data_IF_591548102075
#
_entry.id   IF_591548102075
#
_cell.length_a   1.000
_cell.length_b   1.000
_cell.length_c   1.000
_cell.angle_alpha   90.00
_cell.angle_beta   90.00
_cell.angle_gamma   90.00
#
_symmetry.space_group_name_H-M   'P 1'
#
loop_
_entity.id
_entity.type
_entity.pdbx_description
1 polymer ?
#
# COMPACT_ATOMS: atom_id res chain seq x y z
N UNK A 1 54.85 2.93 55.96
CA UNK A 1 54.50 4.63 55.53
C UNK A 1 52.96 4.63 55.69
N UNK A 2 52.74 5.35 56.56
CA UNK A 2 51.30 5.38 57.70
C UNK A 2 50.88 6.45 56.51
N UNK A 3 49.92 6.06 55.87
CA UNK A 3 48.56 6.66 55.54
C UNK A 3 47.28 6.56 56.84
N UNK A 4 47.23 7.54 57.81
CA UNK A 4 46.03 7.76 58.60
C UNK A 4 44.81 7.23 58.04
N UNK A 5 43.79 6.28 58.73
CA UNK A 5 43.32 5.60 58.05
C UNK A 5 41.52 6.83 58.36
N UNK A 6 42.20 7.82 58.93
CA UNK A 6 41.33 8.93 58.86
C UNK A 6 40.89 9.72 57.52
N UNK A 7 39.55 9.75 57.66
CA UNK A 7 38.69 10.60 56.05
C UNK A 7 39.12 11.91 56.32
N UNK A 8 39.33 12.56 55.23
CA UNK A 8 40.09 14.08 54.92
C UNK A 8 38.95 14.29 54.63
N UNK A 9 37.54 14.28 54.22
CA UNK A 9 36.26 14.42 54.05
C UNK A 9 35.45 14.82 54.98
N UNK A 10 35.23 13.72 55.75
CA UNK A 10 34.44 13.52 57.19
C UNK A 10 35.03 13.84 58.80
N UNK A 11 36.09 13.10 58.21
CA UNK A 11 37.30 13.07 59.78
C UNK A 11 36.83 11.25 60.61
N UNK A 12 36.09 11.14 59.57
CA UNK A 12 35.75 9.69 60.09
C UNK A 12 37.06 8.31 59.96
N UNK A 13 37.42 7.54 61.24
CA UNK A 13 38.55 6.91 61.24
C UNK A 13 38.25 5.51 60.75
N UNK A 14 38.70 5.04 59.40
CA UNK A 14 38.25 4.32 59.05
C UNK A 14 39.26 2.67 59.14
N UNK A 15 39.10 2.00 58.42
CA UNK A 15 40.05 0.84 59.18
C UNK A 15 41.08 1.19 57.97
N UNK A 16 42.85 0.43 58.28
CA UNK A 16 43.87 0.73 57.42
C UNK A 16 43.22 -0.88 55.96
N UNK A 17 43.34 -0.03 54.96
CA UNK A 17 43.47 -0.69 53.85
C UNK A 17 42.09 -0.43 52.78
N UNK A 18 41.01 0.79 52.94
CA UNK A 18 40.02 1.27 52.66
C UNK A 18 40.40 2.00 51.45
N UNK A 19 39.95 1.72 50.65
CA UNK A 19 39.89 2.82 49.28
C UNK A 19 39.04 4.31 49.27
N UNK A 20 38.11 3.68 49.59
CA UNK A 20 37.02 4.78 49.92
C UNK A 20 36.33 4.90 51.64
N UNK A 21 35.90 5.87 52.31
CA UNK A 21 35.24 6.21 53.60
C UNK A 21 34.07 5.31 53.86
N UNK A 22 33.60 4.32 54.41
CA UNK A 22 32.51 4.10 54.95
C UNK A 22 31.34 4.69 55.35
N UNK A 23 31.79 5.79 55.98
CA UNK A 23 30.82 6.61 56.67
C UNK A 23 30.03 7.58 55.21
N UNK A 24 31.03 8.79 54.39
CA UNK A 24 30.78 9.65 53.53
C UNK A 24 31.06 9.07 51.98
N UNK A 25 31.70 7.92 51.90
CA UNK A 25 32.19 7.41 50.20
C UNK A 25 33.34 8.45 50.00
N UNK A 26 33.61 9.36 50.64
CA UNK A 26 35.29 10.12 49.63
C UNK A 26 36.37 9.05 49.63
N UNK A 27 36.73 9.46 48.97
CA UNK A 27 38.47 9.05 48.19
C UNK A 27 39.37 8.95 49.52
N UNK A 28 39.91 7.67 49.78
CA UNK A 28 40.53 7.59 50.91
C UNK A 28 42.17 7.61 50.49
N UNK A 29 42.44 7.50 49.07
CA UNK A 29 43.56 7.26 48.50
C UNK A 29 43.37 8.64 47.37
N UNK A 30 44.22 9.38 47.24
CA UNK A 30 44.69 10.00 45.47
C UNK A 30 44.10 8.94 44.24
N UNK A 31 43.69 9.46 43.67
CA UNK A 31 43.36 9.02 42.31
C UNK A 31 42.33 7.73 42.54
N UNK A 32 41.79 7.20 43.46
CA UNK A 32 40.77 6.74 43.52
C UNK A 32 39.18 6.90 43.17
N UNK A 33 39.15 6.40 41.69
CA UNK A 33 37.97 6.48 40.66
C UNK A 33 37.01 5.81 41.69
N UNK A 34 35.82 6.23 41.93
CA UNK A 34 34.49 4.94 42.37
C UNK A 34 34.53 4.12 40.81
N UNK A 35 34.50 2.67 41.40
CA UNK A 35 33.95 1.82 40.09
C UNK A 35 32.71 2.95 39.65
N UNK A 36 32.60 2.75 38.34
CA UNK A 36 30.83 2.81 37.71
C UNK A 36 30.29 2.42 38.23
N UNK A 37 28.67 2.62 38.90
CA UNK A 37 27.43 1.57 38.83
C UNK A 37 27.59 0.60 38.36
N UNK A 38 27.95 -0.74 38.50
CA UNK A 38 27.51 -1.89 38.20
C UNK A 38 25.88 -2.26 38.00
N UNK A 39 25.08 -1.99 37.00
CA UNK A 39 23.62 -2.11 36.79
C UNK A 39 22.81 -1.30 35.54
N UNK A 40 23.37 -0.04 35.75
CA UNK A 40 22.97 0.22 33.96
C UNK A 40 23.08 -0.40 32.43
N UNK A 41 22.60 -1.22 32.45
CA UNK A 41 22.82 -1.37 30.91
C UNK A 41 22.88 -0.06 30.85
N UNK A 42 24.05 -0.12 28.94
CA UNK A 42 23.81 1.39 28.45
C UNK A 42 21.93 1.24 28.10
N UNK A 43 21.79 2.43 28.45
CA UNK A 43 20.49 3.13 27.58
C UNK A 43 20.85 2.85 26.60
N UNK A 44 20.10 2.16 25.90
CA UNK A 44 19.69 1.58 24.20
C UNK A 44 18.94 2.98 23.97
N UNK A 45 19.04 4.05 23.59
CA UNK A 45 18.03 5.25 23.58
C UNK A 45 18.40 4.81 21.83
N UNK A 46 17.16 4.06 21.63
CA UNK A 46 17.01 3.96 20.18
C UNK A 46 17.14 4.90 19.35
N UNK A 47 17.95 5.32 18.34
CA UNK A 47 18.01 6.34 17.64
C UNK A 47 16.13 6.79 17.16
N UNK A 48 16.33 8.02 17.29
CA UNK A 48 15.34 8.17 16.62
C UNK A 48 14.84 7.96 15.00
N UNK A 49 16.09 7.92 14.66
CA UNK A 49 15.65 7.36 12.99
C UNK A 49 15.57 5.55 12.62
N UNK A 50 15.94 4.95 13.55
CA UNK A 50 15.98 3.95 14.01
C UNK A 50 14.34 3.60 13.97
N UNK A 51 13.54 4.16 15.12
CA UNK A 51 12.05 3.79 15.47
C UNK A 51 11.17 4.30 14.25
N UNK A 52 11.61 5.15 13.27
CA UNK A 52 11.26 5.64 12.23
C UNK A 52 11.21 4.68 11.13
N UNK A 53 12.18 3.79 11.24
CA UNK A 53 12.43 2.69 10.06
C UNK A 53 11.62 2.11 10.99
N UNK A 54 11.88 1.47 11.60
CA UNK A 54 10.81 0.02 12.60
C UNK A 54 9.40 0.01 12.08
N UNK A 55 8.67 1.35 12.48
CA UNK A 55 7.29 1.66 12.39
C UNK A 55 6.86 1.87 10.64
N UNK A 56 8.18 2.27 9.98
CA UNK A 56 7.91 2.41 8.04
C UNK A 56 7.56 0.75 8.00
N UNK A 57 8.66 0.27 8.12
CA UNK A 57 8.65 -1.76 8.17
C UNK A 57 7.14 -2.07 8.70
N UNK A 58 6.66 -1.68 10.08
CA UNK A 58 5.34 -2.16 10.76
C UNK A 58 4.32 -1.70 9.92
N UNK A 59 4.47 -0.59 9.15
CA UNK A 59 3.12 -0.20 8.70
C UNK A 59 3.12 -0.71 7.35
N UNK A 60 4.65 -0.96 6.48
CA UNK A 60 4.42 -1.94 5.21
C UNK A 60 4.16 -3.27 5.64
N UNK A 61 3.95 -3.98 6.46
CA UNK A 61 3.84 -5.29 7.21
C UNK A 61 2.21 -5.61 7.22
N UNK A 62 1.69 -4.35 7.88
CA UNK A 62 0.48 -4.41 7.74
C UNK A 62 0.32 -4.37 6.59
N UNK A 63 0.52 -3.25 5.61
CA UNK A 63 -0.28 -3.10 4.55
C UNK A 63 -0.39 -3.83 3.32
N UNK A 64 1.02 -4.75 3.43
CA UNK A 64 0.99 -5.91 2.71
C UNK A 64 -0.06 -6.72 3.00
N UNK A 65 0.11 -7.23 4.67
CA UNK A 65 -1.18 -8.31 4.81
C UNK A 65 -3.31 -7.69 4.50
N UNK A 66 -3.10 -6.70 4.83
CA UNK A 66 -4.60 -5.99 3.87
C UNK A 66 -4.52 -6.08 2.68
N UNK A 67 -3.46 -5.59 1.65
CA UNK A 67 -3.87 -6.13 0.53
C UNK A 67 -4.27 -7.78 0.03
N UNK A 68 -3.35 -8.20 0.74
CA UNK A 68 -3.92 -9.38 0.70
C UNK A 68 -5.07 -10.20 1.18
N UNK A 69 -5.34 -9.80 2.44
CA UNK A 69 -7.08 -10.21 2.67
C UNK A 69 -7.97 -9.70 1.79
N UNK A 70 -7.31 -7.93 1.11
CA UNK A 70 -7.94 -7.14 0.26
C UNK A 70 -8.51 -7.52 -1.44
N UNK A 71 -7.45 -8.40 -1.50
CA UNK A 71 -7.58 -9.46 -2.64
C UNK A 71 -8.49 -10.29 -2.60
N UNK A 72 -8.44 -11.27 -1.62
CA UNK A 72 -8.75 -12.85 -1.59
C UNK A 72 -10.64 -12.05 -1.21
N UNK A 73 -10.75 -10.63 -0.49
CA UNK A 73 -12.21 -10.64 -0.58
C UNK A 73 -13.06 -9.82 -1.84
N UNK A 74 -12.12 -9.02 -2.43
CA UNK A 74 -13.01 -8.26 -3.90
C UNK A 74 -13.49 -8.85 -4.98
N UNK A 75 -13.30 -10.29 -4.92
CA UNK A 75 -14.15 -11.50 -6.09
C UNK A 75 -15.46 -11.39 -5.19
N UNK A 76 -15.53 -11.68 -3.84
CA UNK A 76 -17.09 -11.98 -3.79
C UNK A 76 -17.80 -10.72 -3.66
N UNK A 77 -18.35 -10.74 -4.38
CA UNK A 77 -19.66 -9.44 -5.00
C UNK A 77 -19.86 -8.98 -3.76
N UNK A 78 -21.13 -9.78 -2.79
CA UNK A 78 -21.53 -8.88 -1.60
C UNK A 78 -20.52 -8.29 -0.17
N UNK A 79 -18.93 -8.62 -0.34
CA UNK A 79 -18.03 -8.56 0.38
C UNK A 79 -16.69 -7.63 -0.19
N UNK A 80 -16.95 -7.41 -1.60
CA UNK A 80 -16.12 -6.82 -2.49
C UNK A 80 -15.95 -5.32 -1.98
N UNK A 81 -16.81 -4.91 -1.38
CA UNK A 81 -16.55 -3.22 -0.89
C UNK A 81 -16.10 -3.02 0.42
N UNK A 82 -15.51 -4.29 1.25
CA UNK A 82 -14.77 -4.25 2.46
C UNK A 82 -13.69 -4.39 1.79
N UNK A 83 -13.08 -5.49 0.61
CA UNK A 83 -12.20 -5.86 0.31
C UNK A 83 -11.37 -4.76 -0.20
N UNK A 84 -12.23 -3.67 -1.57
CA UNK A 84 -11.59 -2.37 -2.21
C UNK A 84 -10.97 -1.70 -0.82
N UNK A 85 -12.02 -1.13 0.39
CA UNK A 85 -11.59 -0.68 1.64
C UNK A 85 -10.34 -1.19 2.14
N UNK A 86 -9.91 -2.69 2.54
CA UNK A 86 -8.64 -2.87 2.78
C UNK A 86 -7.62 -2.76 1.61
N UNK A 87 -7.82 -3.06 0.51
CA UNK A 87 -7.10 -2.74 -0.43
C UNK A 87 -6.37 -1.43 -0.44
N UNK A 88 -7.40 -0.17 -0.37
CA UNK A 88 -7.09 1.05 -0.44
C UNK A 88 -6.16 1.57 0.98
N UNK A 89 -6.87 0.81 2.32
CA UNK A 89 -6.10 1.44 3.50
C UNK A 89 -4.93 0.14 3.18
N UNK A 90 -4.12 -0.79 2.54
CA UNK A 90 -3.42 -1.63 3.00
C UNK A 90 -2.26 -0.63 1.79
N UNK A 91 -2.97 0.21 0.79
CA UNK A 91 -1.78 0.53 0.36
C UNK A 91 -1.36 1.99 0.59
N UNK A 92 -2.35 3.16 1.06
CA UNK A 92 -2.00 3.95 1.56
C UNK A 92 -0.64 3.91 3.20
N UNK A 93 -0.77 2.82 3.77
CA UNK A 93 0.22 1.93 4.60
C UNK A 93 1.88 1.68 4.30
N UNK A 94 1.49 1.19 2.75
CA UNK A 94 2.51 0.78 1.95
C UNK A 94 3.26 2.05 1.44
N UNK A 95 2.62 2.77 1.32
CA UNK A 95 3.20 3.89 0.41
C UNK A 95 3.77 4.90 1.63
N UNK A 96 3.15 4.98 2.68
CA UNK A 96 3.95 5.83 3.86
C UNK A 96 5.17 5.26 4.48
N UNK A 97 4.90 3.49 4.49
CA UNK A 97 6.53 2.52 4.75
C UNK A 97 7.46 2.90 3.61
N UNK A 98 7.33 3.25 2.24
CA UNK A 98 8.15 3.12 1.02
C UNK A 98 9.63 3.50 1.06
N UNK A 99 9.96 4.16 2.27
CA UNK A 99 11.29 4.79 2.70
C UNK A 99 12.17 3.64 3.13
N UNK A 100 11.61 2.64 3.71
CA UNK A 100 12.43 2.20 4.80
C UNK A 100 13.07 0.27 3.44
N UNK A 101 12.41 0.38 2.41
CA UNK A 101 12.78 -0.51 1.69
C UNK A 101 13.98 -0.14 0.15
N UNK A 102 14.49 1.38 0.31
CA UNK A 102 15.13 1.56 -0.47
C UNK A 102 15.07 2.28 -1.77
N UNK A 103 15.46 2.95 -2.17
CA UNK A 103 14.91 4.22 -3.45
C UNK A 103 14.58 3.25 -4.50
N UNK A 104 14.93 2.04 -4.87
CA UNK A 104 13.90 1.21 -5.70
C UNK A 104 12.66 0.91 -5.64
N UNK A 105 12.30 0.56 -4.74
CA UNK A 105 11.16 0.23 -3.98
C UNK A 105 9.92 2.07 -4.06
N UNK A 106 10.76 3.07 -2.98
CA UNK A 106 10.10 4.09 -3.58
C UNK A 106 9.79 4.74 -5.10
N UNK A 107 10.72 4.12 -5.90
CA UNK A 107 10.28 4.92 -7.32
C UNK A 107 9.17 4.24 -8.08
N UNK A 108 9.52 3.23 -7.85
CA UNK A 108 8.15 1.75 -8.17
C UNK A 108 6.84 2.27 -7.55
N UNK A 109 6.90 2.67 -6.46
CA UNK A 109 5.66 3.36 -5.72
C UNK A 109 4.69 4.60 -6.37
N UNK A 110 5.93 5.44 -6.28
CA UNK A 110 5.58 6.80 -6.97
C UNK A 110 4.88 6.38 -8.56
N UNK A 111 5.84 5.55 -9.37
CA UNK A 111 5.50 5.19 -10.90
C UNK A 111 4.31 4.34 -10.57
N UNK A 112 3.83 3.69 -9.50
CA UNK A 112 2.58 3.04 -9.85
C UNK A 112 1.14 3.95 -9.72
N UNK A 113 1.47 4.82 -8.49
CA UNK A 113 1.06 5.99 -8.00
C UNK A 113 0.28 6.48 -9.59
N UNK A 114 1.55 6.76 -10.39
CA UNK A 114 1.02 7.86 -11.60
C UNK A 114 0.48 7.19 -12.67
N UNK A 115 0.71 5.42 -12.38
CA UNK A 115 -0.18 4.77 -13.39
C UNK A 115 -1.46 4.45 -13.31
N UNK A 116 -1.56 4.23 -11.76
CA UNK A 116 -2.74 4.08 -11.03
C UNK A 116 -4.14 5.24 -11.57
N UNK A 117 -3.58 6.54 -11.15
CA UNK A 117 -4.49 7.62 -12.02
C UNK A 117 -4.27 8.03 -13.35
N UNK A 118 -3.20 7.41 -13.78
CA UNK A 118 -3.56 7.53 -15.16
C UNK A 118 -4.68 7.03 -15.78
N UNK A 119 -4.64 5.30 -15.52
CA UNK A 119 -5.90 4.51 -15.78
C UNK A 119 -6.83 4.57 -15.36
N UNK A 120 -7.30 5.43 -14.81
CA UNK A 120 -8.50 5.64 -14.08
C UNK A 120 -9.10 6.85 -14.99
N UNK A 121 -7.64 7.92 -15.32
CA UNK A 121 -8.48 9.40 -16.12
C UNK A 121 -8.69 8.79 -17.38
N UNK A 122 -7.90 7.61 -17.82
CA UNK A 122 -8.26 6.77 -19.51
C UNK A 122 -10.02 6.57 -19.35
N UNK A 123 -10.18 5.53 -18.42
CA UNK A 123 -11.16 5.30 -18.15
C UNK A 123 -12.72 6.25 -17.95
N UNK A 124 -12.57 7.09 -17.46
CA UNK A 124 -13.44 7.59 -16.65
C UNK A 124 -13.38 9.30 -17.84
N UNK A 125 -12.27 9.56 -18.28
CA UNK A 125 -12.71 10.83 -19.91
C UNK A 125 -13.03 10.08 -20.83
N UNK A 126 -11.85 8.73 -21.45
CA UNK A 126 -13.06 7.94 -22.34
C UNK A 126 -14.50 7.68 -22.33
N UNK A 127 -15.03 7.28 -20.93
CA UNK A 127 -16.35 6.64 -20.94
C UNK A 127 -17.45 8.49 -20.65
N UNK A 128 -16.68 9.60 -20.63
CA UNK A 128 -17.47 10.50 -20.72
C UNK A 128 -17.80 11.51 -22.02
N UNK A 129 -16.18 11.05 -22.40
CA UNK A 129 -16.11 11.81 -24.23
C UNK A 129 -17.62 11.01 -24.65
N UNK A 130 -17.54 9.54 -24.63
CA UNK A 130 -18.21 8.37 -25.59
C UNK A 130 -20.08 8.91 -25.09
N UNK A 131 -20.64 9.03 -23.70
CA UNK A 131 -21.51 9.42 -23.15
C UNK A 131 -21.98 10.73 -23.96
N UNK A 132 -20.97 11.91 -23.94
CA UNK A 132 -21.44 13.36 -24.44
C UNK A 132 -21.85 12.85 -25.81
N UNK A 133 -20.59 12.24 -26.60
CA UNK A 133 -21.20 11.75 -27.88
C UNK A 133 -22.09 11.04 -28.69
N UNK A 134 -22.67 10.49 -27.41
CA UNK A 134 -24.32 9.84 -27.79
C UNK A 134 -25.50 10.28 -27.20
N UNK A 135 -25.33 11.27 -26.57
CA UNK A 135 -26.58 12.12 -25.84
C UNK A 135 -27.29 12.95 -27.06
N UNK A 136 -27.14 13.35 -28.02
CA UNK A 136 -28.06 13.93 -29.13
C UNK A 136 -28.98 12.40 -29.55
N UNK A 137 -28.60 11.54 -29.83
CA UNK A 137 -29.20 10.41 -30.24
C UNK A 137 -29.81 9.89 -29.18
N UNK A 138 -29.80 9.90 -27.75
CA UNK A 138 -30.58 9.16 -26.79
C UNK A 138 -31.79 10.21 -26.56
N UNK A 139 -31.74 10.94 -26.92
CA UNK A 139 -32.68 12.45 -26.94
C UNK A 139 -33.70 12.47 -27.92
N UNK A 140 -33.13 11.59 -29.07
CA UNK A 140 -34.23 12.24 -30.02
C UNK A 140 -35.44 11.49 -29.99
N UNK A 141 -35.77 10.77 -29.02
CA UNK A 141 -36.81 9.98 -29.03
C UNK A 141 -37.21 8.86 -30.04
N UNK A 142 -36.50 8.53 -30.93
CA UNK A 142 -36.13 7.75 -31.96
C UNK A 142 -35.73 6.93 -31.43
N UNK A 143 -36.39 4.94 -31.62
CA UNK A 143 -36.19 4.02 -31.34
C UNK A 143 -34.57 3.91 -31.77
N UNK A 144 -34.46 3.45 -33.66
CA UNK A 144 -33.53 3.35 -34.49
C UNK A 144 -32.28 3.69 -33.41
N UNK A 145 -32.35 5.18 -33.57
CA UNK A 145 -31.47 6.15 -33.21
C UNK A 145 -30.49 5.93 -31.89
N UNK A 146 -31.71 5.93 -30.91
CA UNK A 146 -31.16 5.49 -29.42
C UNK A 146 -30.93 4.33 -29.46
N UNK A 147 -30.99 3.29 -30.21
CA UNK A 147 -30.42 1.41 -30.38
C UNK A 147 -29.07 1.27 -30.63
N UNK A 148 -28.57 2.49 -31.87
CA UNK A 148 -27.63 2.32 -32.75
C UNK A 148 -26.24 3.17 -31.49
N UNK A 149 -26.75 4.30 -30.82
CA UNK A 149 -26.00 5.21 -30.34
C UNK A 149 -25.59 4.31 -28.85
N UNK A 150 -26.25 3.17 -27.93
CA UNK A 150 -26.42 2.65 -27.58
C UNK A 150 -25.35 1.47 -28.07
N UNK A 151 -25.58 0.68 -28.73
CA UNK A 151 -24.80 -0.18 -29.09
C UNK A 151 -23.13 0.51 -29.32
N UNK A 152 -23.25 1.21 -30.02
CA UNK A 152 -21.55 1.76 -30.42
C UNK A 152 -21.15 2.32 -29.03
N UNK A 153 -21.75 3.18 -27.82
CA UNK A 153 -21.02 3.23 -26.28
C UNK A 153 -20.86 2.33 -25.92
N UNK A 154 -21.64 1.02 -25.43
CA UNK A 154 -21.32 0.00 -24.93
C UNK A 154 -20.07 -0.72 -25.64
N UNK A 155 -19.55 -0.63 -26.69
CA UNK A 155 -18.84 -1.43 -27.40
C UNK A 155 -18.21 -0.37 -27.43
N UNK A 156 -17.98 0.83 -27.10
CA UNK A 156 -16.92 1.58 -27.26
C UNK A 156 -16.27 1.76 -25.36
N UNK A 157 -16.96 1.66 -24.86
CA UNK A 157 -16.73 1.63 -23.37
C UNK A 157 -16.14 0.44 -23.01
N UNK A 158 -16.56 -0.79 -23.20
CA UNK A 158 -15.45 -2.31 -23.16
C UNK A 158 -14.24 -1.65 -23.67
N UNK A 159 -13.98 -1.50 -24.47
CA UNK A 159 -12.93 -1.16 -25.24
C UNK A 159 -11.70 -0.19 -24.47
N UNK A 160 -12.19 1.00 -23.45
CA UNK A 160 -12.02 2.53 -23.30
C UNK A 160 -11.89 1.55 -21.49
N UNK A 161 -12.42 0.29 -21.36
CA UNK A 161 -12.06 -0.08 -19.75
C UNK A 161 -11.56 -0.80 -19.72
N UNK A 162 -11.24 -1.77 -20.72
CA UNK A 162 -9.76 -2.61 -21.09
C UNK A 162 -8.58 -2.06 -21.27
N UNK A 163 -8.85 -0.69 -21.76
CA UNK A 163 -7.13 0.03 -22.56
C UNK A 163 -6.90 0.41 -20.41
N UNK A 164 -7.78 1.15 -19.88
CA UNK A 164 -7.94 1.89 -18.54
C UNK A 164 -7.50 0.17 -17.55
N UNK A 165 -7.94 -0.31 -17.50
CA UNK A 165 -7.77 -1.66 -16.97
C UNK A 165 -6.19 -2.39 -17.05
N UNK A 166 -5.40 -2.11 -18.49
CA UNK A 166 -4.01 -2.67 -18.67
C UNK A 166 -3.21 -1.81 -17.93
N UNK A 167 -3.46 -0.43 -18.14
CA UNK A 167 -2.54 0.93 -17.73
C UNK A 167 -2.28 0.48 -15.94
N UNK A 168 -3.90 0.38 -15.00
CA UNK A 168 -3.97 0.45 -13.77
C UNK A 168 -3.63 -0.94 -13.45
N UNK A 169 -3.37 -1.97 -13.94
CA UNK A 169 -2.76 -3.55 -13.77
C UNK A 169 -1.52 -3.49 -13.65
N UNK A 170 -0.40 -2.37 -14.49
CA UNK A 170 0.72 -2.29 -14.39
C UNK A 170 0.95 -1.47 -12.95
N UNK A 171 0.17 -0.78 -12.61
CA UNK A 171 0.00 0.13 -11.53
C UNK A 171 0.50 -1.32 -10.48
N UNK A 172 -0.73 -1.79 -10.04
CA UNK A 172 -0.13 -3.02 -9.51
C UNK A 172 0.99 -4.13 -9.30
N UNK A 173 1.24 -4.38 -10.39
CA UNK A 173 2.17 -5.32 -10.66
C UNK A 173 3.49 -4.34 -10.03
N UNK A 174 4.02 -2.97 -10.61
CA UNK A 174 5.08 -2.29 -10.58
C UNK A 174 4.52 -1.83 -8.39
N UNK A 175 3.64 -1.79 -7.55
CA UNK A 175 3.62 -1.34 -6.46
C UNK A 175 4.06 -2.41 -5.47
N UNK A 176 4.50 -3.88 -5.72
CA UNK A 176 5.12 -4.83 -4.30
C UNK A 176 6.31 -5.31 -5.44
N UNK A 177 6.64 -5.12 -6.66
CA UNK A 177 7.75 -5.27 -7.64
C UNK A 177 9.08 -5.58 -7.03
N UNK A 178 9.27 -4.24 -5.68
CA UNK A 178 10.64 -4.16 -5.65
C UNK A 178 10.91 -4.87 -4.15
N UNK A 179 9.74 -5.54 -3.88
CA UNK A 179 9.82 -5.84 -2.65
C UNK A 179 9.96 -7.41 -2.66
N UNK A 180 9.75 -7.88 -3.74
CA UNK A 180 9.47 -9.15 -4.31
C UNK A 180 11.15 -9.92 -4.86
N UNK A 181 11.00 -11.18 -4.51
CA UNK A 181 11.99 -12.59 -5.15
C UNK A 181 11.57 -12.74 -6.51
N UNK A 182 12.50 -13.41 -7.07
CA UNK A 182 12.19 -13.48 -8.40
C UNK A 182 11.21 -14.40 -8.76
N UNK A 183 10.36 -15.34 -8.18
CA UNK A 183 9.38 -16.49 -7.64
C UNK A 183 8.02 -15.51 -7.50
N UNK A 184 8.36 -14.21 -6.64
CA UNK A 184 7.39 -13.48 -6.65
C UNK A 184 6.77 -12.81 -7.69
N UNK A 185 8.00 -12.02 -8.66
CA UNK A 185 7.87 -11.39 -9.77
C UNK A 185 7.24 -11.86 -10.72
N UNK A 186 7.28 -13.62 -10.92
CA UNK A 186 6.92 -14.02 -11.73
C UNK A 186 5.46 -14.26 -11.29
N UNK A 187 4.93 -14.47 -10.28
CA UNK A 187 3.52 -14.52 -9.86
C UNK A 187 3.06 -13.12 -10.46
N UNK A 188 3.44 -11.58 -10.20
CA UNK A 188 2.74 -10.44 -10.25
C UNK A 188 2.88 -10.02 -12.05
N UNK A 189 3.64 -11.24 -12.55
CA UNK A 189 3.66 -10.73 -14.11
C UNK A 189 2.33 -11.98 -14.66
N UNK A 190 2.48 -13.04 -14.16
CA UNK A 190 1.30 -13.78 -13.96
C UNK A 190 -0.45 -13.75 -13.67
N UNK A 191 0.01 -12.90 -12.68
CA UNK A 191 -1.12 -12.27 -11.80
C UNK A 191 -2.42 -11.37 -12.98
N UNK A 192 -1.18 -9.95 -13.44
CA UNK A 192 -1.26 -9.43 -14.61
C UNK A 192 -1.74 -10.04 -15.85
N UNK A 193 -0.99 -10.76 -16.64
CA UNK A 193 -1.70 -11.64 -17.59
C UNK A 193 -2.90 -12.38 -17.50
N UNK A 194 -3.26 -12.67 -16.55
CA UNK A 194 -4.50 -13.24 -16.22
C UNK A 194 -5.40 -12.50 -15.96
N UNK A 195 -5.39 -11.13 -15.35
CA UNK A 195 -6.45 -10.00 -15.63
C UNK A 195 -6.71 -9.73 -16.99
N UNK A 196 -5.98 -9.48 -17.68
CA UNK A 196 -5.41 -8.93 -19.18
C UNK A 196 -6.72 -10.39 -20.08
N UNK A 197 -6.19 -11.00 -19.30
CA UNK A 197 -6.82 -12.68 -19.91
C UNK A 197 -8.56 -12.65 -19.95
N UNK A 198 -8.38 -12.49 -18.75
CA UNK A 198 -9.60 -12.45 -18.16
C UNK A 198 -11.00 -11.17 -18.61
N UNK A 199 -9.82 -9.84 -19.25
CA UNK A 199 -10.63 -9.03 -19.95
C UNK A 199 -10.75 -9.11 -21.05
N UNK A 200 -10.14 -9.64 -21.58
CA UNK A 200 -10.34 -10.11 -22.78
C UNK A 200 -11.33 -11.13 -23.12
N UNK A 201 -11.30 -12.14 -22.49
CA UNK A 201 -12.36 -13.09 -22.45
C UNK A 201 -13.65 -12.55 -22.05
N UNK A 202 -13.89 -11.22 -20.77
CA UNK A 202 -15.50 -10.60 -20.78
C UNK A 202 -15.59 -9.87 -21.89
N UNK A 203 -15.01 -9.32 -22.61
CA UNK A 203 -15.25 -8.98 -24.02
C UNK A 203 -15.92 -9.57 -25.17
N UNK A 204 -14.73 -10.35 -25.10
CA UNK A 204 -15.45 -11.57 -25.81
C UNK A 204 -16.60 -12.24 -25.84
N UNK A 205 -16.98 -12.51 -24.55
CA UNK A 205 -18.56 -13.17 -24.03
C UNK A 205 -19.47 -12.05 -24.02
N UNK A 206 -18.97 -11.01 -23.72
CA UNK A 206 -20.07 -9.62 -23.65
C UNK A 206 -20.49 -9.10 -25.01
N UNK A 207 -19.38 -9.14 -25.91
CA UNK A 207 -19.55 -8.75 -27.42
C UNK A 207 -20.86 -9.09 -28.29
N UNK A 208 -20.95 -10.31 -28.30
CA UNK A 208 -22.32 -10.86 -29.06
C UNK A 208 -24.03 -10.82 -27.79
N UNK A 209 -23.86 -9.87 -26.93
CA UNK A 209 -24.79 -9.75 -25.73
C UNK A 209 -25.05 -8.42 -26.18
N UNK A 210 -24.09 -7.28 -26.52
CA UNK A 210 -24.34 -5.71 -26.97
C UNK A 210 -25.41 -5.53 -27.52
N UNK A 211 -25.97 -6.14 -28.79
CA UNK A 211 -27.19 -5.68 -29.45
C UNK A 211 -28.47 -6.19 -28.69
N UNK A 212 -28.94 -7.36 -28.11
CA UNK A 212 -29.84 -7.82 -27.02
C UNK A 212 -29.91 -6.60 -26.27
N UNK A 213 -28.67 -6.31 -25.24
CA UNK A 213 -29.00 -5.09 -24.04
C UNK A 213 -29.24 -3.89 -24.84
N UNK A 214 -28.62 -3.31 -25.88
CA UNK A 214 -29.11 -2.18 -26.64
C UNK A 214 -30.17 -2.02 -26.79
N UNK A 215 -30.87 -3.19 -27.19
CA UNK A 215 -32.20 -2.89 -27.89
C UNK A 215 -33.35 -3.02 -26.54
N UNK A 216 -33.30 -3.76 -25.80
CA UNK A 216 -33.76 -3.64 -24.16
C UNK A 216 -33.90 -1.93 -23.47
N UNK A 217 -32.85 -1.79 -23.49
CA UNK A 217 -32.29 -0.14 -22.87
C UNK A 217 -32.87 0.49 -23.85
N UNK A 218 -32.88 0.80 -24.94
CA UNK A 218 -33.52 1.46 -26.09
C UNK A 218 -34.88 1.90 -26.07
N UNK A 219 -35.91 0.24 -25.78
CA UNK A 219 -37.04 0.23 -25.34
C UNK A 219 -37.74 1.07 -24.38
N UNK A 220 -36.84 0.51 -23.43
CA UNK A 220 -37.16 1.49 -22.13
C UNK A 220 -36.92 3.02 -21.63
N UNK A 221 -36.15 3.07 -22.75
CA UNK A 221 -35.62 4.77 -22.49
C UNK A 221 -37.11 5.59 -23.37
N UNK A 222 -36.92 4.91 -24.64
CA UNK A 222 -38.38 5.64 -25.60
C UNK A 222 -39.57 5.40 -24.77
N UNK A 223 -39.63 4.36 -24.29
CA UNK A 223 -41.22 4.03 -23.59
C UNK A 223 -41.46 4.86 -22.59
N UNK A 224 -40.36 5.05 -21.75
CA UNK A 224 -40.31 5.98 -20.37
C UNK A 224 -38.76 7.03 -20.27
N UNK A 225 -39.07 8.08 -21.17
CA UNK A 225 -38.52 8.87 -20.73
C UNK A 225 -38.26 9.87 -19.61
N UNK A 226 -38.99 9.46 -18.93
CA UNK A 226 -39.00 10.62 -17.56
C UNK A 226 -39.11 9.69 -16.55
N UNK A 227 -38.89 8.53 -16.86
CA UNK A 227 -38.78 7.56 -15.21
C UNK A 227 -37.42 7.13 -15.03
N UNK A 228 -37.04 7.29 -13.58
CA UNK A 228 -35.51 6.96 -13.42
C UNK A 228 -35.14 5.90 -12.84
N UNK A 229 -36.30 5.16 -13.10
CA UNK A 229 -36.52 3.59 -12.36
C UNK A 229 -36.44 2.54 -13.92
N UNK A 230 -36.24 3.03 -15.10
CA UNK A 230 -35.83 2.48 -16.34
C UNK A 230 -34.33 2.00 -16.90
N UNK A 231 -33.72 3.09 -16.37
CA UNK A 231 -32.19 3.12 -15.94
C UNK A 231 -32.03 1.88 -15.25
N UNK A 232 -32.29 2.06 -13.77
CA UNK A 232 -31.87 1.14 -12.71
C UNK A 232 -32.75 -0.33 -13.23
N UNK A 233 -33.66 -0.68 -13.50
CA UNK A 233 -33.96 -2.37 -14.35
C UNK A 233 -33.48 -2.79 -15.81
N UNK A 234 -32.90 -1.93 -16.34
CA UNK A 234 -32.49 -2.10 -16.99
C UNK A 234 -30.62 -2.58 -16.73
N UNK A 235 -30.38 -2.08 -15.87
CA UNK A 235 -28.92 -1.98 -15.31
C UNK A 235 -28.51 -3.34 -14.40
N UNK A 236 -29.93 -3.81 -13.41
CA UNK A 236 -30.00 -5.23 -12.94
C UNK A 236 -30.19 -6.25 -13.70
N UNK A 237 -30.71 -5.91 -14.70
CA UNK A 237 -30.82 -6.56 -16.08
C UNK A 237 -29.50 -7.15 -16.28
N UNK A 238 -28.11 -6.41 -16.55
CA UNK A 238 -27.14 -6.38 -17.04
C UNK A 238 -26.23 -7.00 -15.55
N UNK A 239 -26.41 -6.31 -14.40
CA UNK A 239 -25.45 -6.91 -13.42
C UNK A 239 -25.75 -8.37 -13.05
N UNK A 240 -27.38 -9.16 -13.69
CA UNK A 240 -27.22 -10.69 -13.11
C UNK A 240 -26.55 -11.62 -14.39
N UNK A 241 -26.96 -10.91 -15.57
CA UNK A 241 -25.39 -11.75 -16.76
C UNK A 241 -24.66 -11.64 -16.58
N UNK A 242 -23.93 -10.48 -15.33
CA UNK A 242 -22.48 -10.16 -15.79
C UNK A 242 -22.15 -11.03 -14.52
N UNK A 243 -22.60 -11.31 -13.56
CA UNK A 243 -22.27 -12.02 -12.19
C UNK A 243 -22.00 -13.09 -12.02
N UNK A 244 -21.89 -14.08 -13.19
CA UNK A 244 -20.92 -15.52 -13.26
C UNK A 244 -19.70 -14.86 -14.16
N UNK A 245 -19.91 -13.84 -14.99
CA UNK A 245 -18.13 -13.93 -14.87
C UNK A 245 -17.06 -13.25 -13.70
N UNK A 246 -17.80 -12.88 -12.63
CA UNK A 246 -17.00 -12.23 -11.64
C UNK A 246 -16.12 -13.33 -10.90
N UNK A 247 -16.40 -14.90 -11.09
CA UNK A 247 -15.82 -15.98 -10.84
C UNK A 247 -13.93 -15.89 -11.79
N UNK A 248 -14.48 -15.57 -12.66
CA UNK A 248 -13.15 -14.98 -13.92
C UNK A 248 -12.05 -14.27 -13.28
N UNK A 249 -12.41 -13.03 -12.57
CA UNK A 249 -11.32 -12.52 -11.80
C UNK A 249 -10.83 -13.34 -10.47
N UNK A 250 -11.11 -14.63 -9.98
CA UNK A 250 -10.35 -14.77 -8.65
C UNK A 250 -9.35 -15.87 -9.15
N UNK A 251 -9.06 -15.14 -10.36
CA UNK A 251 -7.80 -16.00 -10.77
C UNK A 251 -6.46 -15.25 -10.42
N UNK A 252 -6.45 -13.87 -11.33
CA UNK A 252 -5.66 -13.14 -10.59
C UNK A 252 -5.53 -12.53 -9.38
N UNK A 253 -6.93 -12.70 -8.88
CA UNK A 253 -6.94 -12.14 -7.47
C UNK A 253 -5.93 -13.22 -6.50
N UNK A 254 -6.19 -14.40 -6.59
CA UNK A 254 -5.67 -15.38 -5.91
C UNK A 254 -3.73 -15.34 -6.12
N UNK A 255 -3.69 -15.02 -7.59
CA UNK A 255 -2.17 -15.40 -8.08
C UNK A 255 -1.69 -13.67 -7.61
N UNK A 256 -2.12 -12.34 -6.98
CA UNK A 256 -1.82 -11.33 -6.66
C UNK A 256 -2.06 -11.29 -5.17
N UNK A 257 -2.75 -12.29 -4.48
CA UNK A 257 -2.75 -12.64 -2.70
C UNK A 257 -1.51 -13.57 -2.60
N UNK A 258 -1.49 -14.45 -3.28
CA UNK A 258 0.20 -15.60 -3.47
C UNK A 258 1.26 -14.43 -3.14
N UNK A 259 1.28 -13.58 -4.10
CA UNK A 259 2.44 -12.58 -4.27
C UNK A 259 2.97 -11.78 -3.35
N UNK A 260 1.65 -11.36 -2.54
CA UNK A 260 1.50 -10.47 -1.24
C UNK A 260 1.62 -11.25 -0.21
N UNK A 261 1.87 -12.38 -0.04
CA UNK A 261 1.78 -13.65 1.40
C UNK A 261 3.08 -13.40 1.03
N UNK A 262 3.89 -13.90 0.04
CA UNK A 262 5.51 -14.19 -0.06
C UNK A 262 5.97 -12.90 0.64
N UNK A 263 5.68 -11.81 -0.21
CA UNK A 263 6.15 -10.33 0.48
C UNK A 263 6.15 -10.45 2.07
N UNK A 264 4.76 -10.36 2.71
CA UNK A 264 4.48 -10.92 4.07
C UNK A 264 5.20 -11.28 4.90
N UNK A 265 5.34 -13.00 4.34
CA UNK A 265 6.14 -13.61 5.26
C UNK A 265 7.68 -13.44 4.88
N UNK A 266 8.25 -12.96 3.88
CA UNK A 266 9.71 -12.68 3.97
C UNK A 266 9.71 -11.19 4.93
N UNK A 267 8.92 -10.00 5.14
CA UNK A 267 9.08 -8.84 6.07
C UNK A 267 8.85 -9.35 7.30
N UNK A 268 7.64 -10.42 7.69
CA UNK A 268 7.82 -11.11 9.12
C UNK A 268 8.78 -12.13 9.60
N UNK A 269 9.94 -12.13 8.15
CA UNK A 269 11.27 -13.17 8.76
C UNK A 269 12.34 -12.29 8.89
N UNK A 270 12.37 -10.71 8.84
CA UNK A 270 13.25 -9.85 9.11
C UNK A 270 13.98 -9.86 8.08
N UNK A 271 13.68 -10.25 7.01
CA UNK A 271 14.51 -10.17 5.34
C UNK A 271 14.23 -8.95 4.63
N UNK A 272 14.58 -7.61 5.71
CA UNK A 272 14.52 -6.72 4.99
C UNK A 272 16.26 -5.99 4.33
N UNK A 273 15.98 -5.06 3.52
CA UNK A 273 17.13 -4.37 3.41
C UNK A 273 17.87 -3.77 4.56
N UNK A 274 19.48 -4.01 4.54
CA UNK A 274 19.99 -3.37 5.35
C UNK A 274 19.96 -1.36 5.69
N UNK A 275 19.83 -1.30 6.83
CA UNK A 275 19.74 0.22 6.80
C UNK A 275 20.57 1.27 5.75
N UNK A 276 20.30 2.07 5.05
CA UNK A 276 21.08 2.85 4.19
C UNK A 276 21.29 3.59 5.79
N UNK A 277 22.93 4.00 5.43
CA UNK A 277 23.80 4.65 6.52
C UNK A 277 23.24 5.60 6.65
N UNK A 278 23.21 5.54 8.60
CA UNK A 278 22.56 6.77 9.21
C UNK A 278 22.92 8.26 9.15
N UNK A 279 21.96 8.95 9.11
CA UNK A 279 22.10 10.55 8.70
C UNK A 279 23.34 11.16 9.34
N UNK A 280 24.49 11.33 8.48
CA UNK A 280 25.51 11.65 9.21
C UNK A 280 25.25 13.13 10.16
N UNK A 281 25.21 12.55 12.02
CA UNK A 281 24.81 13.55 12.94
C UNK A 281 25.66 14.66 12.67
N UNK A 282 25.04 16.37 12.21
CA UNK A 282 25.52 17.33 12.15
C UNK A 282 26.37 17.74 12.99
N UNK A 283 27.83 18.02 12.65
CA UNK A 283 28.92 18.13 13.38
C UNK A 283 28.62 19.28 15.23
N UNK A 284 29.05 18.38 16.15
CA UNK A 284 28.71 18.76 17.50
C UNK A 284 29.20 20.57 17.12
N UNK A 285 28.28 21.20 17.22
CA UNK A 285 28.77 22.63 17.34
C UNK A 285 29.23 22.21 18.76
N UNK A 286 30.36 22.91 18.80
CA UNK A 286 31.36 22.85 20.00
C UNK A 286 30.80 23.66 21.53
N UNK A 287 30.54 23.34 22.59
CA UNK A 287 29.67 23.83 23.24
C UNK A 287 30.17 25.30 23.40
N UNK A 288 29.49 26.81 23.66
CA UNK A 288 29.96 27.97 23.53
C UNK A 288 30.86 28.30 24.94
N UNK A 289 32.11 28.31 23.97
CA UNK A 289 33.36 28.76 25.42
C UNK A 289 33.05 30.07 26.18
N UNK A 290 32.73 29.94 27.34
CA UNK A 290 32.29 30.58 28.49
C UNK A 290 33.72 31.94 28.46
N UNK A 291 33.60 33.01 28.46
CA UNK A 291 34.26 33.71 28.20
C UNK A 291 34.78 33.71 30.19
N UNK A 292 36.18 33.99 30.14
CA UNK A 292 36.65 33.82 31.82
C UNK A 292 36.67 35.37 31.93
#
# INVERSE_FOLDING_TARGET
>A
MSTSAVCPKCGFANQPGYQFCTNCGGPLVPGAVAPPPYGVPPAYTVSPWEYERRRAIDRTKTGVLLLLIGSLLSWVLVVGIIGELLLLIGAILVILGRRAFGPSHSRNVVLSIVLFFLGIGISFLGAFVLALSAAPELVSGELVATTNALRSLFANVLVVIVIGGVVTGLASVLFTYALQKPTGRMLLWAGYAATIAGQIAILVLLAPEIDGIADVVAREIVTRPNDPTAIASATASLTDRIGSFFYLSAIPAILFAIADYLVWDRINRGEIPAPSAAPVAPPSTAPPIQPE
#
